data_IF_545102450107
#
_entry.id   IF_545102450107
#
_cell.length_a   1.000
_cell.length_b   1.000
_cell.length_c   1.000
_cell.angle_alpha   90.00
_cell.angle_beta   90.00
_cell.angle_gamma   90.00
#
_symmetry.space_group_name_H-M   'P 1'
#
loop_
_entity.id
_entity.type
_entity.pdbx_description
1 polymer ?
#
# COMPACT_ATOMS: atom_id res chain seq x y z
N UNK A 1 32.90 24.87 -2.38
CA UNK A 1 32.18 24.41 -1.34
C UNK A 1 31.14 24.85 -0.54
N UNK A 2 29.51 24.85 -1.41
CA UNK A 2 28.55 25.21 -1.15
C UNK A 2 28.57 25.85 0.25
N UNK A 3 27.90 26.57 0.05
CA UNK A 3 27.07 27.19 1.96
C UNK A 3 25.64 26.64 1.85
N UNK A 4 25.20 26.49 3.21
CA UNK A 4 24.04 25.86 3.34
C UNK A 4 23.16 27.31 3.27
N UNK A 5 22.06 26.50 2.29
CA UNK A 5 20.86 27.52 2.35
C UNK A 5 20.31 28.41 3.40
N UNK A 6 20.04 27.36 4.67
CA UNK A 6 19.29 27.79 5.99
C UNK A 6 19.94 28.11 7.23
N UNK A 7 21.37 27.97 6.66
CA UNK A 7 22.03 28.24 8.13
C UNK A 7 23.45 28.60 8.09
N UNK A 8 23.95 29.21 6.66
CA UNK A 8 25.36 30.18 5.99
C UNK A 8 26.67 29.07 6.65
N UNK A 9 25.80 27.89 7.31
CA UNK A 9 27.57 26.73 7.48
C UNK A 9 27.63 26.13 6.27
N UNK A 10 29.17 25.88 6.36
CA UNK A 10 29.64 24.78 4.69
C UNK A 10 28.70 23.74 4.83
N UNK A 11 28.34 23.46 3.67
CA UNK A 11 27.18 22.65 3.33
C UNK A 11 27.85 21.13 3.02
N UNK A 12 27.66 20.05 3.19
CA UNK A 12 28.00 18.57 2.74
C UNK A 12 28.60 18.72 1.03
N UNK A 13 29.27 17.85 0.74
CA UNK A 13 29.89 17.76 -0.67
C UNK A 13 29.24 17.22 -1.84
N UNK A 14 27.21 16.54 -1.62
CA UNK A 14 26.71 16.07 -2.39
C UNK A 14 25.39 17.07 -1.48
N UNK A 15 24.96 17.66 -0.84
CA UNK A 15 23.81 18.38 -0.63
C UNK A 15 23.87 19.86 -0.69
N UNK A 16 23.08 20.68 -0.47
CA UNK A 16 22.58 21.69 -0.31
C UNK A 16 22.58 22.36 1.10
N UNK A 17 22.65 21.40 2.14
CA UNK A 17 22.09 21.76 3.56
C UNK A 17 23.75 21.51 4.40
N UNK A 18 23.80 21.92 5.58
CA UNK A 18 24.63 21.48 6.60
C UNK A 18 24.05 20.38 7.50
N UNK A 19 25.13 19.53 8.12
CA UNK A 19 24.51 18.27 8.29
C UNK A 19 23.39 18.20 9.12
N UNK A 20 23.80 19.15 10.37
CA UNK A 20 22.26 19.50 11.01
C UNK A 20 21.16 19.77 10.41
N UNK A 21 21.00 20.70 9.34
CA UNK A 21 19.83 21.27 8.54
C UNK A 21 19.14 19.98 8.15
N UNK A 22 19.96 19.40 7.66
CA UNK A 22 19.92 18.14 6.30
C UNK A 22 19.26 17.12 7.29
N UNK A 23 19.46 17.10 8.86
CA UNK A 23 18.77 15.85 9.91
C UNK A 23 17.23 16.70 10.30
N UNK A 24 17.44 17.97 9.94
CA UNK A 24 15.81 18.39 10.37
C UNK A 24 14.68 18.81 9.46
N UNK A 25 15.52 18.54 8.17
CA UNK A 25 14.71 18.37 6.58
C UNK A 25 14.40 17.12 6.53
N UNK A 26 14.89 15.91 6.75
CA UNK A 26 14.40 14.36 6.43
C UNK A 26 13.43 14.00 7.66
N UNK A 27 13.58 14.83 8.76
CA UNK A 27 12.60 14.38 10.09
C UNK A 27 11.64 15.23 9.12
N UNK A 28 11.06 15.62 8.62
CA UNK A 28 9.85 16.45 7.94
C UNK A 28 9.34 15.34 6.78
N UNK A 29 7.75 14.82 6.77
CA UNK A 29 7.50 14.23 5.33
C UNK A 29 7.29 14.86 4.02
N UNK A 30 8.13 15.02 3.53
CA UNK A 30 8.33 15.92 2.27
C UNK A 30 8.05 14.63 0.79
N UNK A 31 7.94 16.00 -0.04
CA UNK A 31 8.39 15.25 -1.73
C UNK A 31 7.90 14.01 -1.75
N UNK A 32 8.40 12.57 -2.68
CA UNK A 32 7.89 11.36 -3.34
C UNK A 32 6.68 10.38 -1.90
N UNK A 33 7.22 10.88 -1.20
CA UNK A 33 7.18 9.94 -0.03
C UNK A 33 5.59 10.35 0.64
N UNK A 34 5.14 11.66 -0.15
CA UNK A 34 3.66 11.75 0.41
C UNK A 34 2.18 10.97 -0.78
N UNK A 35 2.92 10.22 -1.90
CA UNK A 35 2.15 9.40 -2.81
C UNK A 35 1.73 7.97 -2.11
N UNK A 36 2.75 7.60 -1.57
CA UNK A 36 3.02 6.09 -0.65
C UNK A 36 1.77 6.34 0.52
N UNK A 37 2.09 7.55 1.25
CA UNK A 37 0.72 8.27 2.63
C UNK A 37 -0.39 8.28 1.82
N UNK A 38 -0.63 8.83 0.67
CA UNK A 38 -2.12 9.05 -0.02
C UNK A 38 -2.33 7.64 -0.63
N UNK A 39 -1.51 6.64 -0.80
CA UNK A 39 -2.04 5.62 -1.20
C UNK A 39 -2.64 4.77 -0.14
N UNK A 40 -2.11 4.76 1.03
CA UNK A 40 -2.23 4.16 2.05
C UNK A 40 -3.80 4.62 2.48
N UNK A 41 -4.13 6.17 2.49
CA UNK A 41 -5.58 6.87 2.78
C UNK A 41 -6.61 5.93 2.09
N UNK A 42 -6.07 6.48 0.49
CA UNK A 42 -7.14 5.79 -0.73
C UNK A 42 -7.19 4.13 -0.08
N UNK A 43 -6.35 3.49 -0.03
CA UNK A 43 -6.61 1.88 -0.02
C UNK A 43 -7.62 1.73 1.56
N UNK A 44 -7.28 2.85 2.61
CA UNK A 44 -8.51 2.79 3.50
C UNK A 44 -9.56 2.67 2.97
N UNK A 45 -10.03 3.62 1.86
CA UNK A 45 -11.20 4.00 1.80
C UNK A 45 -11.48 2.83 0.83
N UNK A 46 -11.21 2.28 -0.08
CA UNK A 46 -11.20 1.59 -0.92
C UNK A 46 -11.36 -0.01 -0.16
N UNK A 47 -11.28 -0.48 0.67
CA UNK A 47 -10.88 -1.38 1.73
C UNK A 47 -12.43 -1.39 2.50
N UNK A 48 -12.95 -0.52 2.62
CA UNK A 48 -14.53 -0.16 3.30
C UNK A 48 -15.63 -0.05 2.49
N UNK A 49 -15.20 0.41 1.04
CA UNK A 49 -15.86 0.43 0.28
C UNK A 49 -16.84 -0.79 -0.42
N UNK A 50 -15.46 -1.63 -0.65
CA UNK A 50 -15.33 -3.10 -0.94
C UNK A 50 -15.95 -4.23 0.20
N UNK A 51 -15.51 -3.69 1.29
CA UNK A 51 -16.03 -4.48 2.34
C UNK A 51 -17.69 -4.31 2.67
N UNK A 52 -18.21 -3.12 2.68
CA UNK A 52 -19.51 -2.65 2.41
C UNK A 52 -20.40 -3.58 1.24
N UNK A 53 -20.19 -3.58 0.23
CA UNK A 53 -20.30 -3.91 -1.15
C UNK A 53 -20.79 -5.49 -0.89
N UNK A 54 -19.15 -5.78 -0.49
CA UNK A 54 -19.44 -7.39 -0.01
C UNK A 54 -20.64 -7.73 0.72
N UNK A 55 -20.37 -7.05 1.74
CA UNK A 55 -21.47 -7.29 2.93
C UNK A 55 -22.62 -7.07 2.60
N UNK A 56 -23.00 -6.25 1.28
CA UNK A 56 -24.46 -6.08 1.17
C UNK A 56 -25.33 -7.15 0.40
N UNK A 57 -23.76 -7.37 -0.61
CA UNK A 57 -24.23 -8.57 -1.86
C UNK A 57 -24.34 -9.89 -0.46
N UNK A 58 -23.94 -10.47 0.38
CA UNK A 58 -24.09 -10.92 1.29
C UNK A 58 -25.35 -11.67 1.81
N UNK A 59 -26.01 -10.25 2.51
CA UNK A 59 -27.09 -10.01 3.45
C UNK A 59 -28.19 -9.99 2.15
N UNK A 60 -28.39 -9.58 0.61
CA UNK A 60 -29.60 -10.06 0.14
C UNK A 60 -28.85 -10.90 -1.37
N UNK A 61 -28.45 -11.64 -1.48
CA UNK A 61 -28.23 -12.79 -1.84
C UNK A 61 -28.04 -14.27 -1.31
N UNK A 62 -28.15 -14.11 -0.25
CA UNK A 62 -27.49 -15.41 0.41
C UNK A 62 -27.74 -16.79 -0.18
N UNK A 63 -29.04 -16.38 0.27
CA UNK A 63 -30.22 -18.14 -0.26
C UNK A 63 -29.62 -18.41 -1.64
N UNK A 64 -29.47 -17.53 -2.38
CA UNK A 64 -29.47 -17.66 -4.47
C UNK A 64 -27.98 -18.28 -4.61
N UNK A 65 -27.19 -17.96 -3.64
CA UNK A 65 -25.51 -18.66 -4.54
C UNK A 65 -25.35 -19.79 -3.51
N UNK A 66 -24.34 -20.36 -4.76
CA UNK A 66 -23.84 -21.83 -4.27
C UNK A 66 -23.32 -22.02 -3.84
N UNK A 67 -22.48 -23.16 -3.04
CA UNK A 67 -21.51 -23.43 -1.79
C UNK A 67 -20.00 -23.01 -2.48
N UNK A 68 -19.68 -22.47 -3.86
CA UNK A 68 -18.90 -22.32 -4.22
C UNK A 68 -18.36 -20.84 -4.19
N UNK A 69 -19.64 -20.16 -4.69
CA UNK A 69 -19.79 -18.53 -4.45
C UNK A 69 -19.74 -17.90 -3.02
N UNK A 70 -20.69 -19.10 -1.91
CA UNK A 70 -20.42 -18.74 -0.95
C UNK A 70 -19.48 -18.34 0.10
N UNK A 71 -18.47 -19.63 -0.38
CA UNK A 71 -16.87 -19.89 0.01
C UNK A 71 -16.21 -18.50 -0.35
N UNK A 72 -16.70 -18.11 -1.86
CA UNK A 72 -15.88 -16.69 -2.25
C UNK A 72 -16.42 -15.61 -1.57
N UNK A 73 -17.16 -15.19 -1.15
CA UNK A 73 -17.65 -14.40 -0.67
C UNK A 73 -16.78 -14.00 0.80
N UNK A 74 -17.17 -15.32 1.39
CA UNK A 74 -16.74 -15.05 2.72
C UNK A 74 -15.28 -15.33 2.66
N UNK A 75 -14.41 -15.43 1.95
CA UNK A 75 -13.06 -15.39 1.55
C UNK A 75 -12.68 -13.90 1.42
N UNK A 76 -13.37 -13.49 0.58
CA UNK A 76 -13.25 -11.56 0.42
C UNK A 76 -13.39 -10.67 2.04
N UNK A 77 -14.99 -11.61 2.02
CA UNK A 77 -14.71 -10.53 3.28
C UNK A 77 -14.22 -10.52 4.04
N UNK A 78 -13.27 -11.55 4.84
CA UNK A 78 -12.42 -12.22 5.97
C UNK A 78 -11.42 -10.99 5.08
N UNK A 79 -10.69 -11.31 4.48
CA UNK A 79 -9.70 -10.67 3.40
C UNK A 79 -9.68 -9.36 3.74
N UNK A 80 -10.99 -8.88 3.12
CA UNK A 80 -10.73 -7.33 3.57
C UNK A 80 -11.20 -6.77 5.08
N UNK A 81 -11.35 -6.93 5.91
CA UNK A 81 -11.42 -7.30 7.00
C UNK A 81 -10.08 -7.44 7.99
N UNK A 82 -9.32 -8.62 7.43
CA UNK A 82 -7.42 -8.62 7.84
C UNK A 82 -7.05 -7.27 7.23
N UNK A 83 -6.85 -7.09 5.82
CA UNK A 83 -7.08 -5.80 5.09
C UNK A 83 -6.87 -4.13 5.37
N UNK A 84 -8.34 -4.26 6.11
CA UNK A 84 -8.66 -2.98 6.55
C UNK A 84 -7.78 -2.96 8.22
N UNK A 85 -7.82 -4.09 9.23
CA UNK A 85 -6.84 -3.86 10.24
C UNK A 85 -5.35 -3.72 9.70
N UNK A 86 -4.77 -4.10 8.92
CA UNK A 86 -3.22 -4.08 8.48
C UNK A 86 -2.74 -2.85 7.59
N UNK A 87 -4.10 -2.33 7.12
CA UNK A 87 -4.02 -0.83 6.67
C UNK A 87 -3.94 -0.37 7.90
N UNK A 88 -4.53 0.00 8.56
CA UNK A 88 -4.44 0.86 9.82
C UNK A 88 -3.11 0.74 10.70
N UNK A 89 -2.77 -0.94 10.99
CA UNK A 89 -1.12 -0.98 11.27
C UNK A 89 -0.47 -0.36 10.20
N UNK A 90 -0.47 -0.52 9.19
CA UNK A 90 0.79 0.40 7.98
C UNK A 90 0.60 1.95 8.24
N UNK A 91 -0.23 2.47 8.13
CA UNK A 91 -0.64 4.01 8.44
C UNK A 91 -0.03 4.10 9.62
N UNK A 92 -0.44 3.47 10.84
CA UNK A 92 0.27 4.18 11.99
C UNK A 92 1.56 3.82 12.17
N UNK A 93 2.49 2.70 11.46
CA UNK A 93 3.71 2.63 10.93
C UNK A 93 4.15 3.92 10.46
N UNK A 94 3.15 4.35 9.70
CA UNK A 94 3.92 5.53 8.53
C UNK A 94 4.22 6.80 9.13
N UNK A 95 3.12 7.02 9.74
CA UNK A 95 2.41 8.43 10.26
C UNK A 95 3.94 8.49 12.18
N UNK A 96 4.13 7.43 12.79
CA UNK A 96 4.91 7.25 13.64
C UNK A 96 6.41 7.28 13.11
N UNK A 97 6.72 6.85 11.79
CA UNK A 97 8.15 7.08 11.36
C UNK A 97 8.65 5.71 11.82
N UNK A 98 8.01 4.41 11.42
CA UNK A 98 9.13 3.53 12.22
C UNK A 98 9.81 2.63 11.35
N UNK A 99 10.86 2.07 11.72
CA UNK A 99 11.81 1.68 10.96
C UNK A 99 11.17 0.03 10.12
N UNK A 100 10.07 -0.28 11.24
CA UNK A 100 9.64 -1.69 10.19
C UNK A 100 8.59 -1.35 9.19
N UNK A 101 8.63 0.09 9.00
CA UNK A 101 7.60 0.64 7.52
C UNK A 101 8.19 -0.32 6.29
N UNK A 102 8.77 0.16 6.23
CA UNK A 102 9.70 -0.67 4.81
C UNK A 102 9.32 -1.85 4.54
N UNK A 103 9.14 -3.00 5.34
CA UNK A 103 9.18 -4.20 5.72
C UNK A 103 7.33 -4.38 5.22
N UNK A 104 7.07 -3.86 6.51
CA UNK A 104 4.98 -4.19 5.77
C UNK A 104 4.81 -3.50 5.26
N UNK A 105 5.51 -2.29 4.53
CA UNK A 105 4.69 -1.92 3.70
C UNK A 105 4.47 -2.59 2.14
N UNK A 106 6.08 -3.38 2.25
CA UNK A 106 6.26 -3.96 1.07
C UNK A 106 5.52 -5.49 0.69
N UNK A 107 4.88 -5.67 1.88
CA UNK A 107 4.33 -6.84 2.62
C UNK A 107 3.20 -6.69 2.50
N UNK A 108 2.47 -5.40 2.66
CA UNK A 108 1.09 -4.82 2.12
C UNK A 108 0.79 -4.78 0.32
N UNK A 109 1.36 -4.35 0.07
CA UNK A 109 2.05 -4.93 -1.88
C UNK A 109 1.97 -5.84 -2.16
N UNK A 110 2.25 -6.50 -1.61
CA UNK A 110 2.31 -8.17 -1.48
C UNK A 110 1.18 -9.07 -1.33
N UNK A 111 0.90 -8.61 -0.31
CA UNK A 111 -1.04 -9.36 -0.06
C UNK A 111 -1.77 -8.98 -0.75
N UNK A 112 -2.07 -7.41 -1.58
CA UNK A 112 -3.17 -6.86 -2.50
C UNK A 112 -2.47 -8.34 -3.48
N UNK A 113 -1.43 -8.24 -4.20
CA UNK A 113 -1.43 -8.91 -5.66
C UNK A 113 -1.67 -10.10 -5.25
N UNK A 114 -1.13 -11.01 -4.35
CA UNK A 114 -1.73 -12.05 -3.69
C UNK A 114 -3.38 -12.33 -3.80
N UNK A 115 -4.21 -11.11 -3.31
CA UNK A 115 -5.60 -10.85 -3.07
C UNK A 115 -5.83 -10.99 -4.61
N UNK A 116 -5.49 -10.08 -5.17
CA UNK A 116 -5.80 -9.91 -6.73
C UNK A 116 -6.24 -11.63 -7.55
N UNK A 117 -4.87 -11.94 -7.46
CA UNK A 117 -4.26 -13.26 -8.06
C UNK A 117 -5.39 -14.37 -7.82
N UNK A 118 -5.85 -14.30 -6.55
CA UNK A 118 -6.46 -15.47 -5.66
C UNK A 118 -7.95 -15.23 -6.59
N UNK A 119 -8.49 -13.87 -6.41
CA UNK A 119 -9.85 -13.59 -6.43
C UNK A 119 -9.76 -13.77 -8.35
N UNK A 120 -8.85 -13.40 -8.89
CA UNK A 120 -9.31 -13.56 -10.53
C UNK A 120 -9.40 -15.31 -10.98
N UNK A 121 -8.51 -16.16 -10.31
CA UNK A 121 -8.23 -17.16 -10.24
C UNK A 121 -9.66 -17.69 -9.72
N UNK A 122 -10.42 -17.26 -8.52
CA UNK A 122 -11.54 -17.92 -8.11
C UNK A 122 -12.69 -17.09 -9.53
N UNK A 123 -12.90 -16.37 -9.55
CA UNK A 123 -13.88 -15.77 -10.37
C UNK A 123 -13.60 -16.66 -11.94
N UNK A 124 -12.86 -17.04 -12.52
CA UNK A 124 -12.33 -18.22 -13.36
C UNK A 124 -13.07 -19.58 -12.99
N UNK A 125 -12.85 -19.83 -12.05
CA UNK A 125 -13.15 -21.39 -11.49
C UNK A 125 -14.63 -21.02 -11.22
N UNK A 126 -14.89 -20.32 -10.48
CA UNK A 126 -16.59 -20.55 -9.87
C UNK A 126 -17.42 -19.80 -10.97
N UNK A 127 -16.92 -18.84 -11.30
CA UNK A 127 -18.30 -18.24 -12.35
C UNK A 127 -18.03 -18.21 -13.86
N UNK A 128 -16.76 -19.23 -14.87
CA UNK A 128 -16.08 -19.49 -16.01
C UNK A 128 -16.05 -18.07 -16.59
N UNK A 129 -15.63 -16.86 -16.07
CA UNK A 129 -15.08 -15.58 -16.69
C UNK A 129 -13.38 -15.34 -17.25
N UNK A 130 -13.88 -15.13 -18.48
CA UNK A 130 -12.91 -14.97 -19.52
C UNK A 130 -11.53 -14.23 -18.72
N UNK A 131 -9.99 -14.53 -18.82
CA UNK A 131 -9.28 -13.94 -18.73
C UNK A 131 -8.82 -12.88 -20.03
N UNK A 132 -9.94 -11.35 -19.71
CA UNK A 132 -10.13 -10.12 -20.26
C UNK A 132 -9.51 -8.90 -19.38
N UNK A 133 -8.69 -8.03 -20.19
CA UNK A 133 -8.27 -6.75 -19.44
C UNK A 133 -9.26 -6.73 -18.31
N UNK A 134 -10.41 -6.39 -18.19
CA UNK A 134 -11.50 -5.65 -17.25
C UNK A 134 -11.11 -6.68 -15.91
N UNK A 135 -11.08 -8.46 -16.13
CA UNK A 135 -10.76 -8.81 -15.08
C UNK A 135 -9.49 -9.15 -14.30
N UNK A 136 -8.72 -8.96 -15.39
CA UNK A 136 -7.20 -9.08 -14.89
C UNK A 136 -6.85 -7.67 -14.58
N UNK A 137 -7.22 -6.46 -14.71
CA UNK A 137 -6.89 -4.88 -14.32
C UNK A 137 -6.15 -4.94 -12.92
N UNK A 138 -7.02 -5.06 -12.09
CA UNK A 138 -6.59 -4.86 -10.76
C UNK A 138 -5.15 -5.50 -10.39
N UNK A 139 -5.36 -6.30 -10.71
CA UNK A 139 -3.64 -7.69 -10.56
C UNK A 139 -2.43 -6.88 -11.60
N UNK A 140 -3.16 -6.37 -12.62
CA UNK A 140 -1.67 -5.80 -13.70
C UNK A 140 -1.50 -4.24 -12.90
N UNK A 141 -2.79 -3.70 -12.14
CA UNK A 141 -2.35 -2.38 -11.82
C UNK A 141 -1.45 -2.91 -10.15
N UNK A 142 -2.25 -3.62 -9.87
CA UNK A 142 -1.09 -3.78 -8.11
C UNK A 142 0.17 -4.37 -8.49
N UNK A 143 0.67 -5.09 -9.72
CA UNK A 143 2.19 -5.59 -9.70
C UNK A 143 3.00 -4.30 -10.34
N UNK A 144 1.81 -3.26 -10.98
CA UNK A 144 2.70 -2.15 -11.50
C UNK A 144 2.89 -1.03 -10.43
N UNK A 145 2.27 -1.25 -9.47
CA UNK A 145 2.31 -0.52 -8.09
C UNK A 145 3.42 -0.69 -7.67
N UNK A 146 3.45 -2.58 -7.00
CA UNK A 146 4.73 -2.86 -6.48
C UNK A 146 5.97 -2.96 -6.67
N UNK A 147 6.08 -3.02 -8.25
CA UNK A 147 7.15 -2.70 -9.48
C UNK A 147 7.78 -1.49 -8.87
N UNK A 148 7.26 -0.53 -8.79
CA UNK A 148 7.65 1.08 -8.87
C UNK A 148 8.05 1.28 -7.04
N UNK A 149 6.86 0.89 -5.88
CA UNK A 149 7.18 1.23 -4.65
C UNK A 149 8.38 0.37 -4.68
N UNK A 150 8.42 -0.94 -4.42
CA UNK A 150 9.13 -2.01 -4.06
C UNK A 150 10.73 -1.17 -3.59
N UNK A 151 11.48 -1.04 -4.65
CA UNK A 151 12.62 -1.06 -5.35
C UNK A 151 12.85 0.62 -4.43
N UNK A 152 11.82 1.48 -4.59
CA UNK A 152 11.55 3.10 -3.68
C UNK A 152 11.62 2.49 -2.52
N UNK A 153 11.11 1.57 -1.70
CA UNK A 153 11.26 1.26 -0.76
C UNK A 153 12.36 0.63 0.22
N UNK A 154 13.18 0.16 -0.78
CA UNK A 154 14.07 -0.64 -0.47
C UNK A 154 15.58 0.32 -0.86
N UNK A 155 15.59 0.52 -2.20
CA UNK A 155 17.03 1.59 -2.53
C UNK A 155 17.20 2.84 -1.49
N UNK A 156 15.83 3.42 -1.75
CA UNK A 156 15.70 5.20 -1.45
C UNK A 156 16.21 5.51 0.03
N UNK A 157 16.97 6.66 -0.20
CA UNK A 157 18.43 7.28 1.14
C UNK A 157 17.18 7.76 2.08
N UNK A 158 16.15 8.54 1.05
CA UNK A 158 14.73 8.87 1.76
C UNK A 158 14.18 8.60 2.70
N UNK A 159 13.78 7.09 2.28
CA UNK A 159 12.58 6.20 3.44
C UNK A 159 14.05 5.66 4.15
N UNK A 160 14.99 5.66 4.09
CA UNK A 160 16.17 5.13 5.23
C UNK A 160 16.41 6.09 6.07
N UNK A 161 16.72 7.24 5.71
CA UNK A 161 16.50 8.92 6.81
C UNK A 161 15.34 8.99 7.63
N UNK A 162 14.36 8.73 6.72
CA UNK A 162 13.32 9.11 7.48
C UNK A 162 12.56 8.50 8.14
N UNK A 163 12.45 7.10 7.74
CA UNK A 163 12.11 5.72 9.23
C UNK A 163 13.07 5.18 9.82
N UNK A 164 13.62 5.84 10.40
CA UNK A 164 15.22 5.75 11.91
C UNK A 164 14.63 5.65 12.94
N UNK A 165 13.42 5.43 13.37
CA UNK A 165 12.65 5.25 14.86
C UNK A 165 11.80 4.06 14.97
#
# INVERSE_FOLDING_TARGET
MGICIQCDKEALKESDFCAECEAREFKKIRGWLFVPAIGLVLSLLSVIVSFSATLKVVMEHYSVLVGGQKGMLVFELVFYGVMFAYTVFVGSLFFRKKRLLPRFYIGFLLLWIAFHGVDVWLAHQVFDVPYVYDTVSSLVRSVISAAIWIPYFVVSERVKRTFVR
#
